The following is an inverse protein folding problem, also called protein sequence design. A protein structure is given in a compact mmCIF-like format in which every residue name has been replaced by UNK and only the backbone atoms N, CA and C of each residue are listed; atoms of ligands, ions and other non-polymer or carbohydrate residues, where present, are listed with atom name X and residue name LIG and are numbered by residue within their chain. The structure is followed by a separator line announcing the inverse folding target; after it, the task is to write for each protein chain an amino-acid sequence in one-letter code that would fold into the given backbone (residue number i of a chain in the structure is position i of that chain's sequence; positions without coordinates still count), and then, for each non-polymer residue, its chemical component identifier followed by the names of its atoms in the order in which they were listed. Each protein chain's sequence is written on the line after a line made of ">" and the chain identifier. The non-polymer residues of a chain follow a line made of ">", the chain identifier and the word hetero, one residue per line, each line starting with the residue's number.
data_IF_628606585919
#
_entry.id   IF_628606585919
#
_cell.length_a   1.000
_cell.length_b   1.000
_cell.length_c   1.000
_cell.angle_alpha   90.00
_cell.angle_beta   90.00
_cell.angle_gamma   90.00
#
_symmetry.space_group_name_H-M   'P 1'
#
loop_
_entity.id
_entity.type
_entity.pdbx_description
1 polymer ?
#
# COMPACT_ATOMS: atom_id res chain seq x y z
N UNK A 1 10.32 5.68 -28.95
CA UNK A 1 9.77 6.06 -27.76
C UNK A 1 8.34 6.74 -28.39
N UNK A 2 6.77 6.41 -27.39
CA UNK A 2 5.22 7.14 -27.34
C UNK A 2 5.83 8.18 -27.65
N UNK A 3 5.16 8.66 -28.57
CA UNK A 3 4.83 10.24 -28.43
C UNK A 3 3.00 10.54 -28.05
N UNK A 4 2.76 9.31 -27.61
CA UNK A 4 0.88 10.20 -27.05
C UNK A 4 1.17 9.85 -25.30
N UNK A 5 0.51 10.23 -24.83
CA UNK A 5 0.21 10.52 -23.21
C UNK A 5 0.03 9.53 -23.12
N UNK A 6 0.40 8.68 -21.67
CA UNK A 6 -0.42 7.03 -21.33
C UNK A 6 -1.07 7.63 -19.85
N UNK A 7 -1.62 6.92 -19.73
CA UNK A 7 -2.50 6.77 -18.36
C UNK A 7 -1.94 5.82 -17.97
N UNK A 8 -1.18 5.68 -16.66
CA UNK A 8 -0.59 4.19 -15.98
C UNK A 8 -1.13 4.03 -14.67
N UNK A 9 -1.76 2.92 -14.68
CA UNK A 9 -2.15 2.85 -12.73
C UNK A 9 -1.69 1.49 -13.03
N UNK A 10 -0.63 2.00 -11.65
CA UNK A 10 0.03 0.65 -11.30
C UNK A 10 -1.23 0.04 -9.78
N UNK A 11 -1.56 -1.31 -10.82
CA UNK A 11 -2.41 -2.40 -10.32
C UNK A 11 -2.64 -3.00 -8.74
N UNK A 12 -1.05 -3.11 -8.12
CA UNK A 12 -0.95 -3.60 -6.81
C UNK A 12 0.47 -3.02 -6.41
N UNK A 13 0.39 -2.11 -5.29
CA UNK A 13 1.43 -1.65 -4.60
C UNK A 13 0.84 -1.81 -2.96
N UNK A 14 2.24 -1.75 -2.40
CA UNK A 14 2.01 -2.57 -0.98
C UNK A 14 2.82 -0.72 -0.21
N UNK A 15 2.29 -0.14 0.58
CA UNK A 15 2.85 0.58 1.54
C UNK A 15 2.22 0.31 2.94
N UNK A 16 3.48 0.91 3.82
CA UNK A 16 3.55 0.75 5.05
C UNK A 16 4.18 2.00 5.66
N UNK A 17 3.23 2.47 7.52
CA UNK A 17 3.90 3.41 8.15
C UNK A 17 4.99 3.42 8.34
N UNK A 18 5.86 4.89 8.02
CA UNK A 18 7.23 5.09 7.80
C UNK A 18 7.69 4.44 9.14
N UNK A 19 7.19 4.28 10.34
CA UNK A 19 8.27 3.51 11.67
C UNK A 19 8.12 2.10 11.68
N UNK A 20 7.13 1.59 10.59
CA UNK A 20 7.35 0.08 10.22
C UNK A 20 7.96 -0.57 9.20
N UNK A 21 8.00 0.55 8.19
CA UNK A 21 8.34 0.39 6.44
C UNK A 21 9.54 -0.19 6.60
N UNK A 22 10.67 0.07 7.00
CA UNK A 22 12.26 -0.78 6.66
C UNK A 22 12.22 -2.13 7.46
N UNK A 23 11.17 -2.20 8.67
CA UNK A 23 11.66 -3.33 9.29
C UNK A 23 10.58 -4.47 8.66
N UNK A 24 9.40 -4.22 7.79
CA UNK A 24 8.77 -4.73 6.58
C UNK A 24 8.65 -5.20 5.76
N UNK A 25 9.71 -4.19 4.94
CA UNK A 25 10.48 -4.40 3.40
C UNK A 25 11.63 -5.36 4.06
N UNK A 26 12.08 -5.05 5.03
CA UNK A 26 13.77 -6.43 5.68
C UNK A 26 13.35 -7.28 5.85
N UNK A 27 12.29 -7.82 5.91
CA UNK A 27 11.38 -8.82 6.45
C UNK A 27 10.76 -9.66 5.25
N UNK A 28 10.12 -8.98 3.99
CA UNK A 28 9.61 -9.31 3.02
C UNK A 28 10.98 -10.43 2.11
N UNK A 29 11.84 -9.56 2.69
CA UNK A 29 13.27 -9.83 1.53
C UNK A 29 13.85 -10.72 1.59
N UNK A 30 14.10 -10.96 3.29
CA UNK A 30 14.29 -12.19 4.24
C UNK A 30 13.67 -13.67 3.64
N UNK A 31 12.20 -12.90 3.78
CA UNK A 31 11.29 -14.50 3.29
C UNK A 31 11.80 -14.90 2.21
N UNK A 32 11.81 -13.85 0.88
CA UNK A 32 12.24 -14.31 -0.53
C UNK A 32 13.46 -14.13 -1.10
N UNK A 33 14.26 -14.37 0.26
CA UNK A 33 15.57 -14.18 -0.21
C UNK A 33 15.80 -13.19 -1.61
N UNK A 34 15.74 -12.22 -1.05
CA UNK A 34 15.71 -10.82 -2.02
C UNK A 34 16.39 -9.54 -1.08
N UNK A 35 16.98 -9.12 -2.23
CA UNK A 35 17.34 -7.40 -1.89
C UNK A 35 16.39 -6.26 -2.27
N UNK A 36 15.96 -5.14 -0.81
CA UNK A 36 14.71 -4.57 -1.37
C UNK A 36 15.49 -3.33 -1.53
N UNK A 37 15.18 -2.49 -2.96
CA UNK A 37 15.66 -1.61 -2.98
C UNK A 37 15.17 -0.08 -2.50
N UNK A 38 13.78 -0.54 -1.94
CA UNK A 38 13.30 0.70 -1.39
C UNK A 38 12.81 0.69 0.38
N UNK A 39 11.92 1.69 0.75
CA UNK A 39 11.98 1.00 2.11
C UNK A 39 10.30 1.07 2.18
N UNK A 40 9.48 0.96 1.53
CA UNK A 40 7.98 0.77 1.57
C UNK A 40 7.47 1.65 1.80
N UNK A 41 7.43 3.00 1.74
CA UNK A 41 6.96 4.22 2.20
C UNK A 41 5.96 4.79 1.03
N UNK A 42 5.23 5.68 1.24
CA UNK A 42 3.89 5.78 0.48
C UNK A 42 4.96 7.19 -0.32
N UNK A 43 5.48 8.00 0.13
CA UNK A 43 6.40 8.96 -0.54
C UNK A 43 7.24 8.56 -1.52
N UNK A 44 8.28 7.52 -1.25
CA UNK A 44 8.91 6.64 -1.78
C UNK A 44 8.51 6.15 -2.86
N UNK A 45 7.11 5.42 -2.79
CA UNK A 45 6.22 4.88 -4.18
C UNK A 45 5.69 5.79 -5.06
N UNK A 46 5.50 6.75 -4.81
CA UNK A 46 5.21 8.21 -5.37
C UNK A 46 6.08 8.70 -6.03
N UNK A 47 7.38 9.12 -5.21
CA UNK A 47 8.49 9.37 -6.25
C UNK A 47 9.32 8.21 -7.62
N UNK A 48 8.81 7.19 -7.19
CA UNK A 48 9.84 6.60 -8.48
C UNK A 48 8.59 5.84 -9.38
N UNK A 49 7.47 5.84 -8.74
CA UNK A 49 6.75 5.44 -9.91
C UNK A 49 6.77 6.83 -11.23
N UNK A 50 6.63 8.59 -9.75
CA UNK A 50 5.92 9.68 -11.07
C UNK A 50 7.53 9.58 -11.64
N UNK A 51 8.62 9.34 -11.74
CA UNK A 51 9.91 9.18 -12.03
C UNK A 51 9.55 8.33 -13.33
N UNK A 52 9.00 7.27 -13.31
CA UNK A 52 8.26 6.45 -14.30
C UNK A 52 7.28 6.78 -15.12
N UNK A 53 6.66 7.66 -15.02
CA UNK A 53 5.85 8.20 -15.72
C UNK A 53 4.20 7.51 -15.13
N UNK A 54 4.20 6.91 -14.21
CA UNK A 54 3.13 6.09 -13.16
C UNK A 54 1.90 7.23 -12.92
N UNK A 55 0.82 6.88 -12.79
CA UNK A 55 -0.44 8.41 -13.01
C UNK A 55 -0.76 7.98 -11.55
N UNK A 56 -1.37 6.68 -10.99
CA UNK A 56 -2.10 6.44 -9.49
C UNK A 56 -1.44 5.09 -9.46
N UNK A 57 -1.60 4.72 -8.18
CA UNK A 57 -1.47 3.44 -7.23
C UNK A 57 -2.32 2.72 -6.92
N UNK A 58 -2.71 1.34 -7.11
CA UNK A 58 -3.39 0.80 -6.22
C UNK A 58 -2.98 0.21 -4.73
N UNK A 59 -3.08 0.83 -4.00
CA UNK A 59 -2.05 0.08 -2.19
C UNK A 59 -3.20 -0.54 -1.70
N UNK A 60 -2.36 -1.41 -1.08
CA UNK A 60 -3.08 -2.14 0.10
C UNK A 60 -1.75 -2.49 1.20
N UNK A 61 -2.22 -3.21 1.83
CA UNK A 61 -1.58 -3.63 3.24
C UNK A 61 -2.00 -5.24 3.76
N UNK A 62 -0.96 -5.79 4.49
CA UNK A 62 -1.35 -7.16 4.75
C UNK A 62 -2.07 -7.36 6.49
N UNK A 63 -2.97 -7.89 6.63
CA UNK A 63 -3.59 -7.96 7.93
C UNK A 63 -2.70 -9.28 8.21
N UNK A 64 -1.48 -9.92 9.07
CA UNK A 64 -1.15 -11.36 9.04
C UNK A 64 -1.63 -11.64 10.68
N UNK A 65 -2.90 -11.02 11.56
CA UNK A 65 -3.65 -11.23 12.46
C UNK A 65 -4.55 -10.06 12.58
N UNK A 66 -5.53 -10.98 12.91
CA UNK A 66 -6.77 -10.43 13.12
C UNK A 66 -6.94 -8.73 14.14
N UNK A 67 -6.27 -8.56 14.91
CA UNK A 67 -6.09 -6.96 15.77
C UNK A 67 -5.33 -6.39 14.98
N UNK A 68 -4.73 -6.79 13.76
CA UNK A 68 -4.01 -5.42 12.81
C UNK A 68 -4.82 -5.06 11.87
N UNK A 69 -6.20 -5.27 11.51
CA UNK A 69 -6.91 -4.84 10.45
C UNK A 69 -7.39 -3.77 10.42
N UNK A 70 -7.90 -3.37 11.57
CA UNK A 70 -8.34 -1.92 11.95
C UNK A 70 -7.76 -0.98 11.51
N UNK A 71 -6.10 -1.07 12.45
CA UNK A 71 -4.89 0.35 12.23
C UNK A 71 -4.70 -0.45 10.47
N UNK A 72 -4.51 -1.32 9.93
CA UNK A 72 -3.77 -0.98 8.54
C UNK A 72 -4.78 -0.36 7.74
N UNK A 73 -6.40 -0.87 7.63
CA UNK A 73 -7.27 -0.14 7.25
C UNK A 73 -7.08 1.48 7.83
N UNK A 74 -6.97 2.01 8.64
CA UNK A 74 -6.84 3.25 9.35
C UNK A 74 -5.66 3.82 8.52
N UNK A 75 -4.54 3.38 8.35
CA UNK A 75 -3.49 3.88 7.49
C UNK A 75 -3.38 4.33 5.92
N UNK A 76 -4.40 2.98 5.54
CA UNK A 76 -4.67 2.91 4.32
C UNK A 76 -5.76 4.30 3.80
N UNK A 77 -6.70 4.28 3.96
CA UNK A 77 -7.55 5.89 4.66
C UNK A 77 -6.69 6.78 4.65
N UNK A 78 -6.25 6.83 5.65
CA UNK A 78 -5.10 8.22 5.83
C UNK A 78 -4.24 8.57 5.03
N UNK A 79 -3.37 7.59 4.23
CA UNK A 79 -2.86 8.10 2.79
C UNK A 79 -3.12 8.32 1.91
N UNK A 80 -4.78 7.57 1.37
CA UNK A 80 -5.26 8.38 0.53
C UNK A 80 -6.11 9.23 0.63
N UNK A 81 -6.57 10.13 1.66
CA UNK A 81 -6.49 11.22 2.19
C UNK A 81 -5.85 12.13 1.69
N UNK A 82 -4.02 11.84 2.15
CA UNK A 82 -3.21 12.85 2.04
C UNK A 82 -2.60 12.72 0.52
N UNK A 83 -2.88 11.37 -0.49
CA UNK A 83 -2.27 11.84 -1.82
C UNK A 83 -3.82 11.39 -2.71
N UNK A 84 -4.77 12.27 -2.58
CA UNK A 84 -6.06 11.76 -3.53
C UNK A 84 -6.31 11.54 -5.24
N UNK A 85 -4.90 12.19 -5.42
CA UNK A 85 -5.09 12.38 -6.63
C UNK A 85 -4.06 11.03 -7.08
N UNK A 86 -3.59 10.51 -6.67
CA UNK A 86 -2.01 9.33 -6.59
C UNK A 86 -2.45 8.15 -6.11
N UNK A 87 -3.45 8.05 -4.81
CA UNK A 87 -3.43 6.51 -4.34
C UNK A 87 -5.01 6.14 -4.39
N UNK A 88 -5.42 4.67 -4.84
CA UNK A 88 -6.47 4.42 -4.47
C UNK A 88 -6.41 3.54 -3.97
N UNK A 89 -7.26 2.93 -2.53
CA UNK A 89 -6.71 2.48 -1.33
C UNK A 89 -7.67 1.06 -1.81
N UNK A 90 -7.53 0.18 -1.25
CA UNK A 90 -7.98 -1.13 -0.65
C UNK A 90 -8.11 -1.42 0.76
N UNK A 91 -8.92 -1.77 1.12
CA UNK A 91 -9.07 -2.44 2.35
C UNK A 91 -8.65 -3.59 2.82
N UNK A 92 -7.85 -4.41 3.85
CA UNK A 92 -7.73 -5.99 4.06
C UNK A 92 -8.77 -6.19 5.12
N UNK A 93 -8.14 -7.53 5.13
CA UNK A 93 -9.75 -7.79 6.10
C UNK A 93 -8.66 -9.70 6.15
N UNK A 94 -8.81 -10.19 7.45
CA UNK A 94 -8.61 -11.65 7.94
C UNK A 94 -9.68 -12.60 8.60
N UNK A 95 -9.61 -13.70 8.30
CA UNK A 95 -11.02 -15.15 8.05
C UNK A 95 -11.10 -14.62 9.72
N UNK A 96 -10.50 -14.72 10.24
CA UNK A 96 -10.61 -15.20 11.96
C UNK A 96 -10.60 -13.93 12.54
N UNK A 97 -10.82 -12.78 12.01
CA UNK A 97 -11.33 -11.73 12.40
C UNK A 97 -12.81 -11.68 13.12
N UNK A 98 -13.01 -11.01 14.07
CA UNK A 98 -14.33 -10.78 15.10
C UNK A 98 -14.97 -8.88 13.71
N UNK A 99 -16.40 -8.87 13.40
CA UNK A 99 -16.73 -7.67 13.39
C UNK A 99 -16.41 -7.69 11.52
N UNK A 100 -16.54 -8.44 11.10
CA UNK A 100 -15.92 -8.29 9.55
C UNK A 100 -16.84 -7.29 8.68
N UNK A 101 -18.08 -7.09 8.86
CA UNK A 101 -19.23 -7.17 7.46
C UNK A 101 -19.07 -5.54 8.37
N UNK A 102 -19.12 -5.08 9.76
CA UNK A 102 -19.11 -3.66 10.20
C UNK A 102 -17.49 -3.03 9.52
N UNK A 103 -16.13 -4.01 9.51
CA UNK A 103 -15.19 -3.13 8.98
C UNK A 103 -15.43 -3.03 7.49
N UNK A 104 -16.04 -4.03 6.85
CA UNK A 104 -16.61 -3.62 5.35
C UNK A 104 -17.18 -2.15 5.29
N UNK A 105 -18.34 -1.94 5.91
CA UNK A 105 -19.06 -0.51 5.86
C UNK A 105 -18.31 0.53 6.46
N UNK A 106 -17.39 0.10 7.09
CA UNK A 106 -16.66 1.46 7.65
C UNK A 106 -15.56 1.74 6.52
N UNK A 107 -15.63 1.34 5.54
CA UNK A 107 -14.36 1.16 4.59
C UNK A 107 -15.45 1.60 3.59
#
# INVERSE_FOLDING_TARGET
>A
MLSYSKYIIDAHAHIFPEKIAQKATDNIGSFYDLYMNFDGTADMLIKQGDECGVSKYVVQSVATVPHQVKRINDFIVKSVEKYPDKLIGFGSLHPDMKGMEEEIDRL
#
